data_IF_412438836084
#
_entry.id   IF_412438836084
#
_cell.length_a   1.000
_cell.length_b   1.000
_cell.length_c   1.000
_cell.angle_alpha   90.00
_cell.angle_beta   90.00
_cell.angle_gamma   90.00
#
_symmetry.space_group_name_H-M   'P 1'
#
loop_
_entity.id
_entity.type
_entity.pdbx_description
1 polymer ?
#
# COMPACT_ATOMS: atom_id res chain seq x y z
N UNK A 1 -1.55 1.37 42.72
CA UNK A 1 -2.02 2.43 41.30
C UNK A 1 -2.93 1.71 40.30
N UNK A 2 -3.80 1.81 40.15
CA UNK A 2 -4.80 0.97 39.23
C UNK A 2 -4.10 2.05 37.73
N UNK A 3 -3.71 0.69 36.47
CA UNK A 3 -3.87 0.76 35.22
C UNK A 3 -5.13 1.67 34.91
N UNK A 4 -4.67 2.24 33.78
CA UNK A 4 -6.02 2.85 33.37
C UNK A 4 -6.14 2.18 32.58
N UNK A 5 -7.10 0.89 32.31
CA UNK A 5 -7.53 0.56 31.21
C UNK A 5 -7.59 1.08 29.95
N UNK A 6 -6.87 0.93 29.03
CA UNK A 6 -6.17 2.16 27.57
C UNK A 6 -7.83 2.14 27.51
N UNK A 7 -8.67 2.69 27.16
CA UNK A 7 -10.05 2.93 26.56
C UNK A 7 -9.76 3.13 25.26
N UNK A 8 -9.60 1.65 24.27
CA UNK A 8 -9.48 1.63 22.99
C UNK A 8 -10.57 1.75 22.32
N UNK A 9 -10.52 2.12 20.83
CA UNK A 9 -12.33 2.51 20.35
C UNK A 9 -12.42 0.81 20.00
N UNK A 10 -13.57 0.47 20.14
CA UNK A 10 -14.02 -0.91 19.61
C UNK A 10 -13.68 -1.71 18.30
N UNK A 11 -13.28 -0.74 17.66
CA UNK A 11 -12.52 -1.48 16.22
C UNK A 11 -11.43 -1.68 16.46
N UNK A 12 -10.29 -1.30 17.91
CA UNK A 12 -8.89 -1.70 17.26
C UNK A 12 -8.52 -2.86 17.37
N UNK A 13 -9.17 -3.88 18.60
CA UNK A 13 -8.63 -4.71 19.02
C UNK A 13 -9.59 -6.12 18.15
N UNK A 14 -10.61 -5.79 16.60
CA UNK A 14 -10.60 -6.63 15.68
C UNK A 14 -9.56 -6.38 15.12
N UNK A 15 -9.18 -5.06 14.76
CA UNK A 15 -7.78 -5.04 13.49
C UNK A 15 -6.78 -5.57 14.16
N UNK A 16 -6.68 -5.54 15.43
CA UNK A 16 -5.20 -6.61 15.92
C UNK A 16 -5.37 -7.91 15.43
N UNK A 17 -6.49 -8.91 16.01
CA UNK A 17 -7.05 -9.67 15.68
C UNK A 17 -6.22 -10.25 13.80
N UNK A 18 -7.16 -9.27 12.88
CA UNK A 18 -6.29 -9.34 11.62
C UNK A 18 -5.30 -9.90 11.31
N UNK A 19 -4.54 -8.63 12.16
CA UNK A 19 -2.88 -8.62 12.16
C UNK A 19 -2.50 -9.67 12.79
N UNK A 20 -3.43 -10.70 13.31
CA UNK A 20 -2.65 -11.96 14.43
C UNK A 20 -2.29 -11.58 15.94
N UNK A 21 -2.79 -10.31 16.47
CA UNK A 21 -2.57 -9.76 17.73
C UNK A 21 -4.10 -10.12 18.42
N UNK A 22 -4.39 -11.11 18.76
CA UNK A 22 -5.11 -11.81 19.71
C UNK A 22 -5.43 -10.68 21.25
N UNK A 23 -4.22 -10.58 21.66
CA UNK A 23 -4.19 -9.85 22.81
C UNK A 23 -3.44 -8.81 22.73
N UNK A 24 -3.99 -7.49 22.43
CA UNK A 24 -3.97 -6.26 22.58
C UNK A 24 -2.60 -5.95 23.85
N UNK A 25 -3.03 -6.89 24.81
CA UNK A 25 -2.10 -6.13 26.28
C UNK A 25 -0.89 -6.38 25.90
N UNK A 26 -0.78 -7.41 25.23
CA UNK A 26 0.82 -8.26 25.24
C UNK A 26 1.52 -7.23 24.03
N UNK A 27 1.09 -6.15 23.53
CA UNK A 27 1.84 -5.29 22.63
C UNK A 27 3.34 -4.47 23.61
N UNK A 28 2.28 -4.49 24.87
CA UNK A 28 3.04 -3.18 25.39
C UNK A 28 2.81 -2.03 25.44
N UNK A 29 3.90 -0.90 25.83
CA UNK A 29 4.26 0.20 25.33
C UNK A 29 4.71 0.28 23.93
N UNK A 30 4.24 1.52 22.76
CA UNK A 30 4.90 2.27 21.75
C UNK A 30 6.33 1.46 22.03
N UNK A 31 6.99 0.88 20.73
CA UNK A 31 8.32 0.70 20.35
C UNK A 31 8.53 0.10 19.31
N UNK A 32 9.89 0.77 18.75
CA UNK A 32 10.30 0.42 17.50
C UNK A 32 10.13 -1.34 17.47
N UNK A 33 10.09 -2.66 18.37
CA UNK A 33 9.87 -3.97 17.71
C UNK A 33 8.77 -4.22 17.34
N UNK A 34 7.57 -3.89 18.22
CA UNK A 34 6.26 -3.41 18.30
C UNK A 34 6.22 -3.03 16.42
N UNK A 35 6.20 -1.99 16.59
CA UNK A 35 5.90 -1.03 15.60
C UNK A 35 6.23 -2.20 14.38
N UNK A 36 8.04 -2.94 14.04
CA UNK A 36 8.28 -3.80 13.39
C UNK A 36 7.08 -4.75 12.98
N UNK A 37 7.15 -5.46 14.12
CA UNK A 37 5.57 -6.53 13.72
C UNK A 37 4.59 -5.94 13.45
N UNK A 38 4.44 -5.07 13.85
CA UNK A 38 2.55 -4.08 13.49
C UNK A 38 2.65 -4.04 11.68
N UNK A 39 3.93 -3.49 11.32
CA UNK A 39 4.08 -3.17 10.01
C UNK A 39 4.15 -4.53 8.72
N UNK A 40 4.75 -5.55 9.52
CA UNK A 40 5.27 -6.73 8.85
C UNK A 40 3.82 -7.27 8.53
N UNK A 41 2.98 -7.80 9.68
CA UNK A 41 1.54 -8.62 9.70
C UNK A 41 0.89 -7.46 8.77
N UNK A 42 0.83 -6.12 8.86
CA UNK A 42 0.05 -5.16 7.84
C UNK A 42 -0.19 -5.69 6.28
N UNK A 43 1.82 -5.52 6.24
CA UNK A 43 1.63 -6.00 4.54
C UNK A 43 1.66 -7.29 4.09
N UNK A 44 1.47 -8.06 5.10
CA UNK A 44 1.72 -9.51 4.79
C UNK A 44 0.15 -9.72 4.81
N UNK A 45 -0.71 -9.29 5.59
CA UNK A 45 -1.80 -9.88 5.73
C UNK A 45 -3.17 -9.03 5.28
N UNK A 46 -2.48 -7.73 4.78
CA UNK A 46 -3.71 -6.91 4.21
C UNK A 46 -3.16 -6.37 2.82
N UNK A 47 -3.62 -6.67 2.06
CA UNK A 47 -3.60 -6.58 0.33
C UNK A 47 -3.50 -5.19 0.33
N UNK A 48 -2.74 -4.69 -0.79
CA UNK A 48 -3.40 -3.23 -1.67
C UNK A 48 -4.05 -4.08 -2.61
N UNK A 49 -5.40 -3.15 -3.29
CA UNK A 49 -6.35 -3.71 -3.78
C UNK A 49 -6.82 -2.67 -4.34
N UNK A 50 -7.49 -2.97 -5.68
CA UNK A 50 -8.46 -1.75 -6.58
C UNK A 50 -9.58 -2.39 -7.05
N UNK A 51 -10.08 -3.54 -6.44
CA UNK A 51 -11.41 -4.26 -6.81
C UNK A 51 -12.50 -2.95 -7.27
N UNK A 52 -12.69 -2.43 -5.79
CA UNK A 52 -14.20 -1.62 -5.79
C UNK A 52 -13.83 -0.73 -7.18
N UNK A 53 -12.66 0.02 -7.48
CA UNK A 53 -12.76 1.13 -8.32
C UNK A 53 -12.79 0.34 -9.73
N UNK A 54 -12.21 -0.84 -9.63
CA UNK A 54 -12.55 -1.48 -11.23
C UNK A 54 -13.78 -1.98 -11.32
N UNK A 55 -14.38 -2.13 -10.47
CA UNK A 55 -16.26 -2.20 -10.35
C UNK A 55 -17.19 -0.95 -10.24
N UNK A 56 -15.96 0.25 -10.87
CA UNK A 56 -16.95 1.14 -10.71
C UNK A 56 -17.74 1.94 -9.64
N UNK A 57 -17.22 1.19 -8.25
CA UNK A 57 -18.07 1.49 -7.07
C UNK A 57 -16.74 1.81 -6.05
N UNK A 58 -15.66 2.72 -6.17
CA UNK A 58 -15.22 3.33 -5.12
C UNK A 58 -15.62 3.75 -3.89
N UNK A 59 -14.72 3.33 -2.75
CA UNK A 59 -15.45 3.53 -1.64
C UNK A 59 -14.26 5.18 -0.88
N UNK A 60 -14.95 5.51 0.07
CA UNK A 60 -14.41 6.39 0.71
C UNK A 60 -12.53 6.01 1.77
N UNK A 61 -12.06 7.40 1.49
CA UNK A 61 -10.96 7.01 2.23
C UNK A 61 -10.60 7.72 4.02
N UNK A 62 -12.13 8.01 4.15
CA UNK A 62 -11.84 8.29 5.84
C UNK A 62 -11.44 7.51 6.42
N UNK A 63 -10.54 7.49 7.27
CA UNK A 63 -10.31 6.37 8.08
C UNK A 63 -11.49 5.48 8.84
N UNK A 64 -12.67 5.69 9.14
CA UNK A 64 -13.52 5.03 9.80
C UNK A 64 -14.37 3.72 8.40
N UNK A 65 -14.24 4.44 7.42
CA UNK A 65 -13.97 3.61 6.35
C UNK A 65 -13.24 2.71 5.95
N UNK A 66 -11.63 3.53 6.40
CA UNK A 66 -10.84 2.67 5.62
C UNK A 66 -10.57 1.20 6.72
N UNK A 67 -11.32 1.46 7.89
CA UNK A 67 -10.45 0.55 8.81
C UNK A 67 -12.07 -1.07 9.34
N UNK A 68 -13.17 -0.04 8.39
CA UNK A 68 -14.32 -1.05 8.14
C UNK A 68 -13.85 -2.04 6.93
N UNK A 69 -13.19 -1.66 6.40
CA UNK A 69 -12.92 -2.48 5.13
C UNK A 69 -12.06 -3.47 5.57
N UNK A 70 -11.11 -3.16 6.02
CA UNK A 70 -10.05 -4.19 6.39
C UNK A 70 -10.98 -5.10 7.55
N UNK A 71 -11.64 -4.40 8.75
CA UNK A 71 -12.52 -5.43 9.33
C UNK A 71 -13.38 -6.53 8.49
N UNK A 72 -14.08 -5.96 7.53
CA UNK A 72 -14.72 -6.81 6.26
C UNK A 72 -13.74 -7.95 5.55
N UNK A 73 -12.31 -7.85 5.66
CA UNK A 73 -11.78 -8.69 5.00
C UNK A 73 -11.02 -8.24 3.61
N UNK A 74 -11.56 -6.74 3.55
CA UNK A 74 -10.87 -6.29 2.43
C UNK A 74 -9.47 -5.25 2.86
N UNK A 75 -8.99 -5.05 1.49
CA UNK A 75 -7.99 -4.43 1.77
C UNK A 75 -8.02 -2.89 1.34
N UNK A 76 -7.46 -1.76 0.34
CA UNK A 76 -7.64 -1.18 -0.27
C UNK A 76 -6.19 -0.11 -1.31
N UNK A 77 -6.04 1.14 -1.55
CA UNK A 77 -4.71 1.32 -2.04
C UNK A 77 -4.35 2.05 -1.23
N UNK A 78 -3.26 2.54 -1.79
CA UNK A 78 -2.66 3.84 -0.87
C UNK A 78 -3.15 4.62 0.25
N UNK A 79 -4.30 5.38 0.05
CA UNK A 79 -5.12 6.34 1.10
C UNK A 79 -5.81 5.22 1.82
N UNK A 80 -6.86 4.21 1.63
CA UNK A 80 -7.25 3.46 2.57
C UNK A 80 -6.42 2.64 3.51
N UNK A 81 -5.29 2.13 3.12
CA UNK A 81 -4.08 1.68 3.95
C UNK A 81 -3.28 2.23 4.97
N UNK A 82 -2.84 3.50 4.12
CA UNK A 82 -2.19 4.32 5.03
C UNK A 82 -3.07 5.00 5.96
N UNK A 83 -4.41 5.63 5.80
CA UNK A 83 -4.92 5.93 6.94
C UNK A 83 -5.86 5.05 8.12
N UNK A 84 -5.87 3.84 7.58
CA UNK A 84 -6.52 2.75 8.54
C UNK A 84 -5.26 2.36 9.47
N UNK A 85 -3.61 1.99 9.08
CA UNK A 85 -2.83 1.83 9.89
C UNK A 85 -2.66 3.06 10.51
N UNK A 86 -2.55 4.28 9.85
CA UNK A 86 -1.90 5.48 11.03
C UNK A 86 -2.69 5.79 12.11
N UNK A 87 -4.38 5.33 12.11
CA UNK A 87 -5.33 5.34 12.82
C UNK A 87 -4.83 4.76 14.27
N UNK A 88 -4.92 3.34 13.78
CA UNK A 88 -4.45 1.97 14.71
C UNK A 88 -3.18 2.60 15.68
N UNK A 89 -2.33 2.82 14.41
CA UNK A 89 -0.72 3.13 15.97
C UNK A 89 -1.43 4.44 16.45
N UNK A 90 -1.57 5.54 16.16
CA UNK A 90 -2.08 6.72 16.83
C UNK A 90 -2.78 6.37 18.03
N UNK A 91 -4.08 5.16 17.98
CA UNK A 91 -4.38 4.93 18.85
C UNK A 91 -3.46 3.85 20.10
N UNK A 92 -2.82 3.46 19.90
CA UNK A 92 -1.82 2.53 20.62
C UNK A 92 -0.47 3.16 21.18
N UNK A 93 -0.73 5.07 20.42
CA UNK A 93 -0.15 5.66 21.56
C UNK A 93 1.22 6.11 20.61
N UNK A 94 1.44 5.70 19.27
CA UNK A 94 2.23 6.02 18.85
C UNK A 94 2.72 7.90 18.04
N UNK A 95 3.64 8.46 18.29
CA UNK A 95 3.38 9.89 17.33
C UNK A 95 3.88 9.47 15.90
N UNK A 96 2.29 9.10 15.29
CA UNK A 96 2.25 9.50 13.95
C UNK A 96 2.12 10.64 13.42
N UNK A 97 2.63 11.05 12.03
CA UNK A 97 2.37 12.28 10.97
C UNK A 97 1.85 11.49 9.75
N UNK A 98 0.91 12.09 9.37
CA UNK A 98 0.59 11.92 7.51
C UNK A 98 1.57 13.07 7.06
N UNK A 99 1.98 12.87 5.92
CA UNK A 99 2.71 13.77 4.83
C UNK A 99 2.15 13.85 3.19
N UNK A 100 1.92 14.57 2.74
CA UNK A 100 2.02 14.66 1.33
C UNK A 100 2.75 13.91 0.36
N UNK A 101 2.69 12.98 -0.45
CA UNK A 101 3.27 12.10 -1.22
C UNK A 101 3.06 12.08 -3.19
N UNK A 102 4.02 11.68 -3.89
CA UNK A 102 3.66 11.86 -4.83
C UNK A 102 4.54 9.96 -5.69
N UNK A 103 3.88 9.58 -6.04
CA UNK A 103 4.31 7.95 -6.52
C UNK A 103 5.05 8.72 -8.15
N UNK A 104 6.01 7.89 -8.44
CA UNK A 104 6.51 8.50 -9.83
C UNK A 104 6.93 7.19 -10.63
N UNK A 105 6.04 6.99 -11.59
CA UNK A 105 6.78 5.89 -12.71
C UNK A 105 8.37 5.68 -13.56
N UNK A 106 8.23 4.91 -14.33
CA UNK A 106 10.02 4.46 -14.63
C UNK A 106 10.69 5.67 -14.99
N UNK A 107 10.18 6.91 -14.60
CA UNK A 107 10.65 9.04 -14.83
C UNK A 107 10.67 9.10 -13.81
N UNK A 108 11.30 9.32 -12.83
CA UNK A 108 10.50 10.53 -11.69
C UNK A 108 10.76 11.64 -12.47
N UNK A 109 9.39 11.97 -12.46
CA UNK A 109 9.48 13.78 -12.51
C UNK A 109 9.25 14.67 -11.77
N UNK A 110 9.39 14.86 -10.40
CA UNK A 110 9.57 16.13 -10.02
C UNK A 110 8.97 17.33 -10.17
N UNK A 111 7.47 17.12 -8.94
CA UNK A 111 6.74 18.40 -9.68
C UNK A 111 7.35 19.60 -8.95
N UNK A 112 6.80 20.74 -9.31
CA UNK A 112 7.33 21.90 -9.05
C UNK A 112 7.26 22.56 -7.51
N UNK A 113 5.71 22.03 -6.71
CA UNK A 113 5.81 22.23 -5.72
C UNK A 113 5.49 21.12 -4.87
N UNK A 114 5.99 21.26 -3.17
CA UNK A 114 5.23 19.96 -2.50
C UNK A 114 3.80 20.23 -2.28
N UNK A 115 3.20 20.85 -2.54
CA UNK A 115 1.50 20.90 -2.10
C UNK A 115 1.00 20.16 -3.58
N UNK A 116 1.91 19.90 -5.08
CA UNK A 116 1.24 19.46 -5.73
C UNK A 116 1.52 17.95 -5.40
N UNK A 117 1.78 17.56 -4.39
CA UNK A 117 2.28 16.43 -4.01
C UNK A 117 1.03 15.59 -3.67
N UNK A 118 0.05 14.86 -3.68
CA UNK A 118 -1.05 14.45 -3.48
C UNK A 118 -1.92 12.67 -3.86
N UNK A 119 -1.29 12.23 -4.89
CA UNK A 119 -1.34 11.13 -5.15
C UNK A 119 -0.93 10.03 -4.26
N UNK A 120 -0.46 10.13 -3.25
CA UNK A 120 -0.03 9.02 -2.28
C UNK A 120 0.09 10.00 -0.99
N UNK A 121 -0.33 8.96 0.20
CA UNK A 121 -0.17 9.41 1.33
C UNK A 121 0.82 8.63 2.42
N UNK A 122 1.64 9.39 2.70
CA UNK A 122 2.76 8.91 2.94
C UNK A 122 2.75 8.68 5.10
N UNK A 123 3.56 7.66 5.59
CA UNK A 123 3.42 8.00 7.16
C UNK A 123 4.95 7.85 7.63
N UNK A 124 5.12 8.95 8.90
CA UNK A 124 5.84 8.34 9.57
C UNK A 124 5.94 8.48 11.04
N UNK A 125 6.61 7.67 11.73
CA UNK A 125 6.47 7.71 13.43
C UNK A 125 7.60 7.96 14.06
N UNK A 126 7.49 8.88 14.94
CA UNK A 126 8.67 8.86 15.45
C UNK A 126 9.03 8.56 17.24
N UNK A 127 10.07 7.60 17.43
CA UNK A 127 10.39 6.50 18.76
C UNK A 127 11.68 6.88 19.04
N UNK A 128 11.89 7.13 19.92
CA UNK A 128 13.32 7.91 20.99
C UNK A 128 13.97 8.83 20.26
N UNK A 129 13.26 9.44 19.39
CA UNK A 129 13.71 10.83 18.97
C UNK A 129 14.24 10.58 17.21
N UNK A 130 14.36 9.81 17.18
CA UNK A 130 14.59 9.42 15.38
C UNK A 130 13.11 9.08 14.55
N UNK A 131 12.84 9.27 13.08
CA UNK A 131 12.23 9.22 12.50
C UNK A 131 12.05 8.06 11.76
N UNK A 132 10.44 7.17 11.62
CA UNK A 132 10.72 6.11 10.85
C UNK A 132 9.59 6.48 9.74
N UNK A 133 9.75 5.90 8.83
CA UNK A 133 8.72 5.57 7.64
C UNK A 133 8.00 4.64 7.55
N UNK A 134 6.73 4.51 7.74
CA UNK A 134 5.81 3.38 7.84
C UNK A 134 4.59 3.32 7.08
N UNK A 135 5.05 3.83 5.66
CA UNK A 135 3.84 3.22 4.78
C UNK A 135 4.11 1.81 4.08
N UNK A 136 2.76 1.18 4.67
CA UNK A 136 1.99 0.47 4.17
C UNK A 136 0.87 0.39 3.05
N UNK A 137 0.83 1.52 2.36
CA UNK A 137 0.30 1.89 1.24
C UNK A 137 0.98 1.58 -0.47
N UNK A 138 2.27 1.16 0.29
CA UNK A 138 2.98 1.97 -1.32
C UNK A 138 3.56 -0.10 -2.06
N UNK A 139 2.39 -0.09 -2.37
CA UNK A 139 2.20 -1.54 -2.70
C UNK A 139 3.64 -2.66 -2.46
N UNK A 140 4.65 -3.22 -3.20
CA UNK A 140 5.19 -3.86 -2.92
C UNK A 140 6.73 -3.56 -2.80
N UNK A 141 6.61 -2.26 -1.89
CA UNK A 141 7.79 -1.61 -1.44
C UNK A 141 8.32 -2.14 0.01
N UNK A 142 8.85 -1.64 0.85
CA UNK A 142 9.26 -1.65 2.15
C UNK A 142 8.09 -3.07 2.85
N UNK A 143 9.22 -3.96 3.78
CA UNK A 143 8.28 -4.76 4.78
C UNK A 143 8.08 -4.27 6.08
N UNK A 144 9.53 -3.61 6.30
CA UNK A 144 9.92 -3.21 8.00
C UNK A 144 9.64 -1.28 8.03
N UNK A 145 9.28 -0.63 9.14
CA UNK A 145 9.76 0.69 8.98
C UNK A 145 11.53 1.10 8.29
N UNK A 146 11.40 1.90 7.98
CA UNK A 146 13.09 2.38 7.68
C UNK A 146 12.86 3.76 8.44
N UNK A 147 14.38 4.31 8.97
CA UNK A 147 14.73 5.23 9.47
C UNK A 147 14.77 6.22 8.48
N UNK A 148 14.28 7.53 9.06
CA UNK A 148 14.61 8.33 7.92
C UNK A 148 15.66 9.25 8.00
N UNK A 149 16.19 8.77 7.49
CA UNK A 149 18.08 8.94 6.91
C UNK A 149 18.28 8.60 5.82
N UNK A 150 19.29 9.61 5.05
CA UNK A 150 19.78 8.97 3.63
C UNK A 150 20.75 7.83 4.04
N UNK A 151 20.52 6.69 3.15
CA UNK A 151 21.67 5.87 2.90
C UNK A 151 20.72 4.64 2.07
N UNK A 152 21.00 3.61 2.30
CA UNK A 152 20.49 2.51 1.75
C UNK A 152 20.35 1.15 2.69
N UNK A 153 19.15 0.94 2.04
CA UNK A 153 18.35 -0.21 3.63
C UNK A 153 17.91 -1.41 2.82
N UNK A 154 18.15 -2.56 3.17
CA UNK A 154 18.44 -3.96 2.77
C UNK A 154 17.40 -4.43 3.84
N UNK A 155 16.24 -5.20 3.23
CA UNK A 155 15.39 -6.10 4.04
C UNK A 155 15.10 -7.28 2.78
N UNK A 156 15.32 -8.60 3.73
CA UNK A 156 15.68 -9.43 2.77
C UNK A 156 16.37 -9.58 1.44
N UNK A 157 15.89 -9.71 0.33
CA UNK A 157 16.71 -9.99 -0.84
C UNK A 157 16.56 -8.63 -1.66
N UNK A 158 15.58 -7.31 -1.19
CA UNK A 158 15.52 -6.05 -1.45
C UNK A 158 16.13 -5.21 -0.91
N UNK A 159 16.18 -3.67 -2.38
CA UNK A 159 17.28 -3.16 -1.86
C UNK A 159 16.46 -1.66 -1.55
N UNK A 160 16.53 -0.72 -0.89
CA UNK A 160 15.41 0.54 -0.66
C UNK A 160 16.46 1.69 -0.54
N UNK A 161 16.03 3.12 -1.09
CA UNK A 161 17.15 3.79 -0.49
C UNK A 161 16.28 5.55 -0.61
N UNK A 162 16.94 5.98 0.47
CA UNK A 162 16.16 7.24 0.77
C UNK A 162 17.31 8.35 0.59
N UNK A 163 16.44 9.65 -0.16
CA UNK A 163 17.71 10.66 -0.33
C UNK A 163 16.72 12.01 -0.14
N UNK A 164 17.71 12.88 0.42
CA UNK A 164 16.86 14.39 0.70
C UNK A 164 16.81 14.85 -0.71
N UNK A 165 15.59 15.42 -1.19
CA UNK A 165 15.13 15.92 -2.15
C UNK A 165 15.20 17.82 -2.32
N UNK A 166 16.42 18.36 -2.17
CA UNK A 166 16.46 19.89 -1.70
C UNK A 166 16.01 20.39 -2.69
N UNK A 167 15.62 20.18 -4.05
CA UNK A 167 15.34 20.91 -4.71
C UNK A 167 13.78 21.02 -4.56
N UNK A 168 12.84 20.36 -3.95
CA UNK A 168 11.87 20.41 -3.96
C UNK A 168 10.89 20.96 -2.05
N UNK A 169 12.38 21.31 -1.31
CA UNK A 169 12.29 21.51 0.05
C UNK A 169 13.16 21.41 0.95
N UNK A 170 13.52 21.78 2.01
CA UNK A 170 14.49 21.48 2.69
C UNK A 170 14.25 19.98 3.81
N UNK A 171 12.40 20.07 4.13
CA UNK A 171 12.25 18.41 4.53
C UNK A 171 12.16 17.42 3.51
N UNK A 172 12.01 17.63 2.39
CA UNK A 172 11.56 16.67 1.40
C UNK A 172 12.83 15.40 1.15
N UNK A 173 12.03 14.23 0.69
CA UNK A 173 12.51 12.92 0.38
C UNK A 173 12.21 12.41 -0.57
N UNK A 174 13.18 11.46 -1.16
CA UNK A 174 12.61 10.76 -2.41
C UNK A 174 13.28 9.15 -1.68
N UNK A 175 11.90 7.98 -1.58
CA UNK A 175 12.38 6.65 -1.55
C UNK A 175 12.04 6.24 -2.92
N UNK A 176 13.40 5.60 -3.10
CA UNK A 176 13.88 4.65 -4.13
C UNK A 176 13.24 3.03 -3.91
N UNK A 177 12.84 2.42 -5.13
CA UNK A 177 12.63 1.10 -4.60
C UNK A 177 13.47 0.30 -5.33
N UNK A 178 14.01 -0.92 -4.91
CA UNK A 178 14.56 -1.81 -5.61
C UNK A 178 14.45 -1.92 -6.97
N UNK A 179 15.97 -1.17 -7.47
CA UNK A 179 15.86 -1.08 -9.18
C UNK A 179 15.31 -2.35 -9.88
N UNK A 180 15.52 -3.79 -9.26
CA UNK A 180 14.51 -4.62 -10.38
C UNK A 180 13.39 -4.95 -10.44
N UNK A 181 12.58 -3.83 -9.43
CA UNK A 181 11.31 -3.70 -9.10
C UNK A 181 10.66 -3.06 -10.77
N UNK A 182 9.44 -3.33 -11.54
CA UNK A 182 9.19 -2.60 -12.15
C UNK A 182 7.66 -1.35 -11.88
N UNK A 183 7.19 -2.10 -10.96
CA UNK A 183 6.00 -1.30 -10.78
C UNK A 183 5.69 0.23 -10.30
N UNK A 184 6.66 1.03 -9.08
CA UNK A 184 7.10 2.35 -9.82
C UNK A 184 8.56 2.30 -9.27
N UNK A 185 9.07 3.52 -10.02
CA UNK A 185 10.56 3.52 -8.99
C UNK A 185 10.91 4.43 -8.01
N UNK A 186 10.35 5.24 -7.57
CA UNK A 186 10.18 6.26 -6.01
C UNK A 186 9.28 6.98 -6.09
N UNK A 187 8.69 7.10 -4.84
CA UNK A 187 8.04 8.02 -4.16
C UNK A 187 8.75 9.47 -2.95
N UNK A 188 8.46 10.26 -3.50
CA UNK A 188 8.30 11.73 -2.98
C UNK A 188 7.49 11.99 -2.00
N UNK A 189 8.11 12.89 -0.97
CA UNK A 189 7.39 13.02 -0.48
C UNK A 189 7.86 14.61 0.80
N UNK A 190 6.86 15.00 1.59
CA UNK A 190 7.77 16.28 2.24
C UNK A 190 7.05 15.78 3.79
N UNK A 191 7.59 16.54 4.72
CA UNK A 191 7.77 16.23 6.14
C UNK A 191 6.70 17.12 6.96
N UNK A 192 6.01 18.05 6.19
CA UNK A 192 4.94 18.87 6.01
C UNK A 192 3.55 17.69 6.89
N UNK A 193 3.08 18.40 7.37
CA UNK A 193 1.78 17.59 8.28
C UNK A 193 1.01 17.79 7.39
N UNK A 194 -0.23 16.47 6.95
CA UNK A 194 -1.41 17.04 6.40
C UNK A 194 -2.18 16.08 6.86
N UNK A 195 -3.40 16.09 6.38
CA UNK A 195 -4.33 15.42 6.96
C UNK A 195 -5.37 14.32 6.04
N UNK A 196 -6.04 13.47 6.05
CA UNK A 196 -6.76 13.20 4.90
C UNK A 196 -7.34 13.25 4.26
N UNK A 197 -8.21 14.30 4.69
CA UNK A 197 -8.87 15.39 3.36
C UNK A 197 -7.96 15.95 2.48
N UNK A 198 -6.66 16.52 2.53
CA UNK A 198 -6.02 16.98 1.49
C UNK A 198 -5.82 15.91 0.14
N UNK A 199 -6.47 14.82 0.34
CA UNK A 199 -6.21 13.63 -0.09
C UNK A 199 -8.00 13.29 -1.28
N UNK A 200 -8.91 13.86 -0.37
CA UNK A 200 -10.00 13.53 -1.10
C UNK A 200 -10.23 14.14 -2.75
N UNK A 201 -9.73 15.12 -3.11
CA UNK A 201 -9.96 15.41 -4.70
C UNK A 201 -9.14 14.65 -5.44
N UNK A 202 -7.77 14.17 -4.84
CA UNK A 202 -6.19 13.21 -5.94
C UNK A 202 -7.71 11.72 -5.52
N UNK A 203 -7.81 11.26 -4.70
CA UNK A 203 -8.60 10.21 -4.26
C UNK A 203 -10.10 9.90 -5.58
N UNK A 204 -10.88 11.26 -5.64
CA UNK A 204 -11.93 10.91 -6.48
C UNK A 204 -11.21 11.06 -7.90
N UNK A 205 -10.30 11.71 -8.08
CA UNK A 205 -9.55 11.14 -9.68
C UNK A 205 -9.34 10.25 -9.74
N UNK A 206 -8.31 9.62 -9.23
CA UNK A 206 -7.57 8.51 -9.03
C UNK A 206 -8.44 6.99 -9.10
N UNK A 207 -9.94 7.44 -8.19
CA UNK A 207 -11.10 6.42 -8.49
C UNK A 207 -11.65 6.21 -9.29
N UNK A 208 -11.87 7.21 -10.22
CA UNK A 208 -13.22 7.79 -10.84
C UNK A 208 -12.78 8.17 -12.97
N UNK A 209 -11.68 8.56 -12.68
CA UNK A 209 -11.10 9.47 -13.89
C UNK A 209 -10.75 7.95 -14.89
N UNK A 210 -11.39 7.98 -16.24
CA UNK A 210 -10.89 7.38 -17.25
C UNK A 210 -9.09 7.37 -17.50
N UNK A 211 -8.45 8.29 -17.32
CA UNK A 211 -6.92 8.30 -17.19
C UNK A 211 -5.95 7.80 -16.32
N UNK A 212 -7.04 7.27 -15.24
CA UNK A 212 -6.37 7.01 -13.89
C UNK A 212 -5.81 5.33 -14.06
N UNK A 213 -4.27 5.66 -13.31
CA UNK A 213 -3.77 3.89 -13.89
C UNK A 213 -5.10 2.55 -12.94
N UNK A 214 -5.50 3.53 -11.20
CA UNK A 214 -6.35 2.58 -11.06
C UNK A 214 -7.63 2.30 -11.29
N UNK A 215 -8.04 2.75 -12.37
CA UNK A 215 -9.30 2.32 -12.91
C UNK A 215 -9.28 1.88 -14.63
N UNK A 216 -7.56 1.95 -15.03
CA UNK A 216 -7.31 1.44 -16.16
C UNK A 216 -6.56 -0.41 -16.14
N UNK A 217 -5.84 -0.01 -14.86
CA UNK A 217 -5.30 -1.08 -14.85
C UNK A 217 -6.00 -2.22 -13.16
N UNK A 218 -5.70 -2.92 -13.25
CA UNK A 218 -6.00 -4.46 -12.12
C UNK A 218 -4.74 -4.43 -11.62
N UNK A 219 -4.87 -3.68 -9.99
CA UNK A 219 -3.56 -3.95 -8.91
C UNK A 219 -3.90 -4.58 -7.94
N UNK A 220 -3.41 -5.75 -7.59
CA UNK A 220 -3.22 -6.07 -6.72
C UNK A 220 -1.80 -7.02 -5.90
N UNK A 221 -1.38 -6.62 -4.69
CA UNK A 221 0.02 -6.47 -4.31
C UNK A 221 -0.37 -6.88 -2.75
N UNK A 222 1.22 -7.86 -2.44
CA UNK A 222 1.20 -8.32 -1.21
C UNK A 222 2.54 -8.69 -0.74
N UNK A 223 3.91 -8.72 0.21
CA UNK A 223 4.86 -9.02 0.29
C UNK A 223 4.75 -9.49 1.55
N UNK A 224 6.20 -10.33 1.86
CA UNK A 224 6.48 -10.70 3.05
C UNK A 224 7.83 -10.59 3.27
N UNK A 225 8.94 -11.05 4.19
CA UNK A 225 10.00 -10.86 4.10
C UNK A 225 11.52 -11.31 2.85
N UNK A 226 10.64 -12.32 2.17
CA UNK A 226 11.86 -13.00 0.72
C UNK A 226 10.81 -12.69 -0.11
N UNK A 227 9.58 -12.59 -0.74
CA UNK A 227 9.18 -11.96 -1.55
C UNK A 227 8.06 -11.03 -1.79
N UNK A 228 7.46 -10.37 -3.07
CA UNK A 228 6.47 -9.83 -2.90
C UNK A 228 5.70 -10.32 -3.89
N UNK A 229 4.38 -10.25 -4.12
CA UNK A 229 3.34 -11.06 -5.01
C UNK A 229 2.63 -10.39 -5.33
N UNK A 230 2.07 -10.42 -6.80
CA UNK A 230 1.19 -9.05 -7.46
C UNK A 230 0.32 -9.62 -8.55
N UNK A 231 -0.86 -9.01 -8.56
CA UNK A 231 -1.19 -9.62 -9.91
C UNK A 231 -1.51 -7.70 -10.65
N UNK A 232 -0.66 -7.70 -11.79
CA UNK A 232 -0.94 -6.56 -12.85
C UNK A 232 -2.30 -7.74 -14.03
N UNK A 233 -3.43 -6.84 -13.89
CA UNK A 233 -4.48 -7.19 -14.83
C UNK A 233 -4.09 -8.53 -14.80
N UNK A 234 -4.11 -9.73 -15.71
CA UNK A 234 -4.06 -10.95 -15.63
C UNK A 234 -2.90 -11.79 -15.52
N UNK A 235 -2.07 -11.06 -14.88
CA UNK A 235 -0.60 -11.01 -14.89
C UNK A 235 -0.14 -11.57 -13.22
N UNK A 236 -0.10 -12.58 -12.86
CA UNK A 236 0.53 -12.83 -11.13
C UNK A 236 1.82 -12.89 -11.39
N UNK A 237 2.70 -12.63 -10.38
CA UNK A 237 4.42 -12.23 -10.85
C UNK A 237 4.42 -12.62 -9.14
N UNK A 238 5.47 -13.55 -8.52
CA UNK A 238 6.27 -13.87 -7.26
C UNK A 238 7.46 -13.16 -7.50
N UNK A 239 8.16 -12.40 -6.84
CA UNK A 239 9.20 -11.44 -7.01
C UNK A 239 10.04 -11.80 -5.76
N UNK A 240 11.18 -12.70 -5.53
CA UNK A 240 11.96 -13.02 -4.96
C UNK A 240 13.02 -12.04 -4.86
N UNK A 241 13.05 -10.95 -5.51
CA UNK A 241 14.37 -10.13 -5.38
C UNK A 241 15.42 -10.75 -6.28
N UNK A 242 16.29 -9.96 -6.40
CA UNK A 242 18.25 -10.54 -7.26
C UNK A 242 17.51 -11.05 -8.49
N UNK A 243 16.84 -10.32 -8.88
CA UNK A 243 16.28 -11.48 -10.46
C UNK A 243 15.58 -12.32 -10.71
N UNK A 244 15.32 -13.20 -9.35
CA UNK A 244 14.45 -14.28 -8.99
C UNK A 244 12.97 -14.20 -9.26
N UNK A 245 12.45 -14.11 -10.30
CA UNK A 245 10.98 -13.34 -10.70
C UNK A 245 10.29 -14.92 -11.38
N UNK A 246 9.39 -14.94 -11.26
CA UNK A 246 8.56 -15.48 -12.06
C UNK A 246 6.84 -15.62 -12.20
N UNK A 247 6.53 -15.68 -13.78
CA UNK A 247 5.32 -15.01 -13.69
C UNK A 247 4.25 -15.66 -14.72
N UNK A 248 3.28 -15.86 -14.48
CA UNK A 248 1.85 -16.50 -15.13
C UNK A 248 0.57 -15.99 -15.48
N UNK A 249 0.16 -16.29 -16.56
CA UNK A 249 -1.03 -15.94 -17.13
C UNK A 249 -1.73 -16.33 -16.33
N UNK A 250 -2.78 -15.34 -15.66
CA UNK A 250 -4.26 -16.04 -14.99
C UNK A 250 -5.54 -16.60 -16.37
N UNK A 251 -5.97 -17.80 -16.15
CA UNK A 251 -6.33 -18.10 -17.58
C UNK A 251 -8.42 -17.92 -17.38
N UNK A 252 -8.63 -17.25 -15.84
CA UNK A 252 -10.07 -17.37 -15.89
C UNK A 252 -10.34 -16.16 -14.17
N UNK A 253 -11.58 -15.64 -14.20
CA UNK A 253 -12.21 -15.25 -13.32
C UNK A 253 -12.01 -16.38 -11.65
N UNK A 254 -12.29 -17.17 -11.55
CA UNK A 254 -12.08 -18.21 -10.53
C UNK A 254 -10.63 -18.57 -10.24
N UNK A 255 -9.95 -18.41 -11.20
CA UNK A 255 -8.18 -18.70 -11.08
C UNK A 255 -7.82 -17.32 -10.20
N UNK A 256 -8.36 -15.80 -10.80
CA UNK A 256 -7.90 -14.69 -10.42
C UNK A 256 -8.62 -14.27 -8.88
N UNK A 257 -9.83 -14.94 -8.62
CA UNK A 257 -10.36 -14.53 -6.86
C UNK A 257 -9.87 -15.76 -6.61
N UNK A 258 -9.73 -17.25 -6.97
CA UNK A 258 -8.82 -18.15 -5.63
C UNK A 258 -7.43 -17.50 -5.86
N UNK A 259 -6.43 -16.68 -6.22
CA UNK A 259 -5.46 -16.13 -6.03
C UNK A 259 -5.45 -15.14 -5.13
N UNK A 260 -6.81 -14.47 -4.97
CA UNK A 260 -6.92 -13.36 -4.11
C UNK A 260 -7.39 -14.09 -2.89
N UNK A 261 -8.31 -14.44 -3.23
CA UNK A 261 -8.60 -15.26 -1.38
C UNK A 261 -7.51 -15.94 -0.67
N UNK A 262 -6.63 -17.12 -1.65
CA UNK A 262 -5.97 -17.75 -1.37
C UNK A 262 -4.15 -17.26 -0.70
N UNK A 263 -4.00 -16.62 -1.66
CA UNK A 263 -2.88 -15.81 -1.49
C UNK A 263 -2.72 -14.32 -0.94
N UNK A 264 -3.37 -13.63 -1.49
CA UNK A 264 -3.56 -12.41 -0.99
C UNK A 264 -4.69 -11.69 0.50
N UNK A 265 -5.51 -13.21 0.80
CA UNK A 265 -6.04 -12.84 1.81
C UNK A 265 -7.57 -12.37 2.36
N UNK A 266 -7.92 -12.08 1.00
CA UNK A 266 -9.36 -11.03 0.35
C UNK A 266 -10.48 -11.65 0.66
N UNK A 267 -11.42 -11.25 1.53
CA UNK A 267 -13.10 -11.56 1.58
C UNK A 267 -13.77 -10.62 0.53
N UNK A 268 -14.08 -11.84 -0.52
CA UNK A 268 -14.15 -11.32 -1.69
C UNK A 268 -15.65 -12.19 -2.08
N UNK A 269 -16.30 -12.28 -0.76
CA UNK A 269 -17.83 -12.93 -0.67
C UNK A 269 -19.24 -12.53 -1.49
N UNK A 270 -18.71 -11.13 -0.77
CA UNK A 270 -19.72 -9.85 -1.30
C UNK A 270 -19.89 -9.85 -3.31
N UNK A 271 -18.85 -10.30 -3.80
CA UNK A 271 -18.75 -9.98 -4.92
C UNK A 271 -19.62 -11.15 -5.93
N UNK A 272 -20.65 -11.33 -6.32
CA UNK A 272 -21.60 -11.66 -6.89
C UNK A 272 -20.82 -11.97 -8.64
N UNK A 273 -21.50 -13.52 -9.03
CA UNK A 273 -20.98 -13.65 -10.06
C UNK A 273 -20.81 -13.02 -11.30
N UNK A 274 -21.95 -11.99 -11.61
CA UNK A 274 -21.78 -11.52 -12.92
C UNK A 274 -20.50 -9.88 -12.84
N UNK A 275 -20.95 -9.47 -11.56
CA UNK A 275 -19.55 -8.88 -10.73
C UNK A 275 -18.40 -9.29 -11.34
N UNK A 276 -17.89 -10.87 -11.40
CA UNK A 276 -17.09 -11.38 -11.02
C UNK A 276 -16.63 -11.74 -12.70
N UNK A 277 -17.55 -11.91 -13.45
CA UNK A 277 -17.31 -12.14 -15.16
C UNK A 277 -17.00 -10.97 -15.54
N UNK A 278 -17.66 -9.89 -15.29
CA UNK A 278 -17.73 -8.30 -15.99
C UNK A 278 -16.44 -7.44 -15.73
N UNK A 279 -15.30 -7.64 -14.27
CA UNK A 279 -13.97 -7.67 -14.18
C UNK A 279 -13.23 -8.67 -14.86
N UNK A 280 -13.27 -9.79 -14.47
CA UNK A 280 -12.61 -10.50 -15.67
C UNK A 280 -12.49 -10.18 -17.22
N UNK A 281 -13.56 -9.98 -17.69
CA UNK A 281 -13.77 -9.33 -18.87
C UNK A 281 -13.14 -8.50 -19.11
N UNK A 282 -13.18 -7.42 -18.64
CA UNK A 282 -12.47 -6.04 -18.73
C UNK A 282 -10.87 -6.22 -18.12
N UNK A 283 -10.16 -7.15 -17.23
CA UNK A 283 -9.02 -7.50 -17.12
C UNK A 283 -8.20 -7.97 -18.03
N UNK A 284 -8.73 -9.16 -18.64
CA UNK A 284 -8.43 -9.74 -20.28
C UNK A 284 -8.42 -8.67 -21.52
N UNK A 285 -9.11 -8.22 -21.39
CA UNK A 285 -8.84 -7.01 -22.04
C UNK A 285 -8.03 -5.76 -22.07
N UNK A 286 -7.92 -5.35 -20.95
CA UNK A 286 -6.49 -4.76 -20.59
C UNK A 286 -5.22 -5.13 -20.36
N UNK A 287 -4.83 -6.58 -19.78
CA UNK A 287 -3.46 -7.46 -20.48
C UNK A 287 -3.31 -7.65 -21.81
N UNK A 288 -3.97 -8.06 -22.43
CA UNK A 288 -4.02 -8.18 -24.11
C UNK A 288 -3.72 -6.87 -24.60
N UNK A 289 -4.36 -5.58 -24.36
CA UNK A 289 -3.54 -4.76 -25.25
C UNK A 289 -2.27 -3.78 -24.67
N UNK A 290 -2.24 -4.45 -23.22
CA UNK A 290 -0.76 -3.99 -22.51
C UNK A 290 0.69 -4.98 -23.43
N UNK A 291 0.23 -5.84 -23.30
CA UNK A 291 1.23 -7.09 -23.89
C UNK A 291 1.14 -6.71 -25.38
N UNK A 292 0.38 -6.49 -26.74
CA UNK A 292 0.31 -6.27 -28.06
C UNK A 292 1.07 -4.96 -27.93
N UNK A 293 1.33 -4.10 -26.86
CA UNK A 293 1.71 -2.70 -27.24
C UNK A 293 3.42 -2.67 -26.79
N UNK A 294 3.70 -3.79 -25.73
CA UNK A 294 5.15 -4.27 -25.51
C UNK A 294 5.78 -4.92 -26.89
N UNK A 295 5.30 -5.70 -27.20
CA UNK A 295 5.50 -6.71 -27.96
C UNK A 295 5.98 -6.01 -29.71
N UNK A 296 5.12 -4.86 -30.06
CA UNK A 296 5.73 -3.93 -30.86
C UNK A 296 6.60 -2.74 -30.81
N UNK A 297 7.37 -2.67 -29.46
CA UNK A 297 8.10 -2.10 -29.27
C UNK A 297 9.39 -2.74 -29.39
N UNK A 298 9.49 -3.90 -29.30
CA UNK A 298 10.64 -4.81 -29.18
C UNK A 298 11.32 -4.87 -30.41
N UNK A 299 10.40 -5.13 -31.66
CA UNK A 299 10.31 -5.13 -33.12
C UNK A 299 10.89 -4.27 -33.62
#
# INVERSE_FOLDING_TARGET
MTSKANDHPAWAAPYLAKLGFDDPESLGAPSLDTLRRLHRAHVELIAFENFDIQLGRPQGIDPAESIARILAGRGGYCFNLNNAFGELLTVLGYDVTVHRGQVNGSVATAKATADEYTTHMALTVVIDGERWSVDVGLANSHHEPIPLREGVHIQGPFRFELRPLPEIGPDAWRFFTDPAQTTFHSMDFTLAPATWEDFRSSHTELSTSPQSPFVRWFELFRRDAGCAEFVLDDEFTRDEGAGRRTTRILESAQELFKVATDVFHLDLSAIDDADRAALWDRIQRAGAEWRAKHESAEN
#
